data_IF_498010899965
#
_entry.id   IF_498010899965
#
_cell.length_a   1.000
_cell.length_b   1.000
_cell.length_c   1.000
_cell.angle_alpha   90.00
_cell.angle_beta   90.00
_cell.angle_gamma   90.00
#
_symmetry.space_group_name_H-M   'P 1'
#
loop_
_entity.id
_entity.type
_entity.pdbx_description
1 polymer ?
#
# COMPACT_ATOMS: atom_id res chain seq x y z
N UNK A 1 -53.83 -1.52 -1.47
CA UNK A 1 -53.90 -3.20 -1.73
C UNK A 1 -52.87 -3.45 -1.31
N UNK A 2 -52.79 -4.91 -0.76
CA UNK A 2 -51.89 -5.87 -0.77
C UNK A 2 -50.40 -5.28 -1.13
N UNK A 3 -49.27 -5.37 -0.24
CA UNK A 3 -48.13 -6.42 -0.62
C UNK A 3 -47.76 -6.98 0.94
N UNK A 4 -47.61 -8.67 0.41
CA UNK A 4 -46.94 -9.59 1.92
C UNK A 4 -45.81 -9.59 1.12
N UNK A 5 -44.65 -9.49 2.52
CA UNK A 5 -43.83 -10.43 1.76
C UNK A 5 -43.40 -10.97 2.83
N UNK A 6 -42.46 -12.35 3.29
CA UNK A 6 -42.42 -13.26 3.94
C UNK A 6 -40.93 -13.34 3.95
N UNK A 7 -40.47 -12.84 4.79
CA UNK A 7 -38.93 -13.56 5.06
C UNK A 7 -38.22 -13.46 6.78
N UNK A 8 -38.89 -14.62 7.68
CA UNK A 8 -37.72 -15.03 8.58
C UNK A 8 -37.12 -16.26 7.97
N UNK A 9 -35.87 -15.88 7.90
CA UNK A 9 -34.92 -17.01 7.70
C UNK A 9 -33.78 -17.41 8.80
N UNK A 10 -34.14 -17.91 9.63
CA UNK A 10 -33.56 -18.34 11.22
C UNK A 10 -33.18 -20.25 10.50
N UNK A 11 -31.82 -20.06 10.39
CA UNK A 11 -31.07 -21.22 11.38
C UNK A 11 -29.24 -21.30 11.25
N UNK A 12 -28.51 -20.79 11.80
CA UNK A 12 -27.25 -21.43 11.76
C UNK A 12 -26.92 -22.85 11.41
N UNK A 13 -25.82 -22.84 10.67
CA UNK A 13 -24.90 -23.85 10.75
C UNK A 13 -23.54 -23.79 10.97
N UNK A 14 -22.76 -24.47 11.64
CA UNK A 14 -21.23 -24.67 12.17
C UNK A 14 -20.27 -24.76 11.31
N UNK A 15 -19.14 -24.04 11.30
CA UNK A 15 -17.92 -24.36 11.61
C UNK A 15 -17.22 -25.58 11.49
N UNK A 16 -16.21 -26.00 9.83
CA UNK A 16 -15.39 -27.18 10.38
C UNK A 16 -14.05 -26.17 9.87
N UNK A 17 -13.05 -26.06 10.79
CA UNK A 17 -11.93 -25.79 10.61
C UNK A 17 -10.78 -26.69 10.29
N UNK A 18 -9.91 -26.96 8.98
CA UNK A 18 -9.20 -28.41 9.12
C UNK A 18 -7.60 -27.49 8.51
N UNK A 19 -7.03 -27.54 10.01
CA UNK A 19 -5.63 -27.43 9.70
C UNK A 19 -4.79 -28.38 9.26
N UNK A 20 -4.23 -28.38 7.84
CA UNK A 20 -3.53 -29.08 7.11
C UNK A 20 -1.93 -28.33 7.63
N UNK A 21 -1.24 -29.25 8.63
CA UNK A 21 -0.02 -29.09 9.29
C UNK A 21 0.66 -30.65 8.25
N UNK A 22 1.55 -30.24 7.26
CA UNK A 22 2.36 -31.52 6.69
C UNK A 22 4.02 -31.21 7.00
N UNK A 23 4.64 -31.91 7.46
CA UNK A 23 6.29 -31.86 7.65
C UNK A 23 7.30 -31.56 6.30
N UNK A 24 8.03 -30.22 6.35
CA UNK A 24 9.41 -30.11 6.63
C UNK A 24 10.29 -30.73 5.21
N UNK A 25 10.90 -30.13 4.56
CA UNK A 25 11.96 -30.59 3.50
C UNK A 25 13.01 -29.76 4.29
N UNK A 26 14.45 -30.13 4.79
CA UNK A 26 15.86 -29.57 5.44
C UNK A 26 16.44 -30.18 4.46
N UNK A 27 17.26 -28.59 3.55
CA UNK A 27 18.40 -28.90 2.71
C UNK A 27 19.45 -28.00 3.16
N UNK A 28 20.94 -28.59 3.53
CA UNK A 28 21.66 -27.84 4.14
C UNK A 28 22.81 -29.04 4.14
N UNK A 29 24.69 -27.85 3.74
CA UNK A 29 24.70 -26.59 3.46
C UNK A 29 25.82 -27.06 2.07
N UNK A 30 25.94 -25.46 2.12
CA UNK A 30 27.31 -25.16 1.35
C UNK A 30 27.51 -23.34 1.64
N UNK A 31 28.42 -23.16 2.66
CA UNK A 31 29.79 -22.45 2.62
C UNK A 31 30.79 -22.48 2.47
N UNK A 32 31.73 -21.37 1.80
CA UNK A 32 32.77 -21.06 2.00
C UNK A 32 33.52 -19.94 2.23
N UNK A 33 34.93 -19.48 3.52
CA UNK A 33 34.29 -18.30 3.98
C UNK A 33 35.62 -17.79 2.94
N UNK A 34 35.04 -16.25 2.98
CA UNK A 34 36.48 -15.32 2.57
C UNK A 34 35.82 -14.33 3.65
N UNK A 35 37.32 -13.77 4.31
CA UNK A 35 37.83 -13.36 5.83
C UNK A 35 38.63 -11.99 5.78
N UNK A 36 38.48 -10.85 6.26
CA UNK A 36 39.36 -9.77 6.19
C UNK A 36 39.39 -8.30 5.21
N UNK A 37 39.04 -7.15 5.18
CA UNK A 37 39.00 -6.53 6.40
C UNK A 37 38.74 -5.01 6.48
N UNK A 38 38.76 -4.66 7.71
CA UNK A 38 38.21 -3.54 8.07
C UNK A 38 39.52 -2.03 7.86
N UNK A 39 39.19 -1.11 8.29
CA UNK A 39 38.44 0.33 8.91
C UNK A 39 37.88 1.23 7.75
N UNK A 40 36.72 1.99 8.07
CA UNK A 40 37.16 3.45 8.23
C UNK A 40 36.45 4.36 9.09
N UNK A 41 36.58 5.21 9.86
CA UNK A 41 35.55 6.15 10.59
C UNK A 41 34.34 7.12 10.07
N UNK A 42 32.99 6.57 10.93
CA UNK A 42 32.13 7.70 10.39
C UNK A 42 32.13 8.56 11.42
N UNK A 43 32.43 9.83 11.63
CA UNK A 43 32.34 10.99 12.90
C UNK A 43 30.98 11.25 12.91
N UNK A 44 30.80 11.06 14.13
CA UNK A 44 29.47 11.61 14.67
C UNK A 44 29.49 13.65 14.48
N UNK A 45 29.27 14.29 13.39
CA UNK A 45 28.58 15.68 13.85
C UNK A 45 27.66 16.39 15.01
N UNK A 46 28.18 16.38 16.44
CA UNK A 46 27.23 17.06 17.17
C UNK A 46 26.48 18.29 17.10
N UNK A 47 26.20 18.35 15.79
CA UNK A 47 25.40 19.61 15.46
C UNK A 47 23.53 19.43 15.77
N UNK A 48 22.93 20.73 15.91
CA UNK A 48 21.40 21.18 16.00
C UNK A 48 21.29 20.46 14.60
N UNK A 49 20.73 19.17 13.94
CA UNK A 49 20.43 18.80 12.80
C UNK A 49 18.66 19.44 13.22
N UNK A 50 18.59 20.65 12.07
CA UNK A 50 17.26 20.58 11.41
C UNK A 50 17.22 19.98 10.80
N UNK A 51 15.84 18.90 10.96
CA UNK A 51 15.66 17.95 10.20
C UNK A 51 14.66 18.76 9.45
N UNK A 52 15.45 18.86 8.13
CA UNK A 52 14.89 18.67 6.93
C UNK A 52 13.77 17.57 6.98
N UNK A 53 12.61 18.08 6.73
CA UNK A 53 11.63 17.40 5.81
C UNK A 53 11.52 17.19 4.55
N UNK A 54 11.81 16.04 3.97
CA UNK A 54 12.24 15.64 2.89
C UNK A 54 11.00 15.91 1.73
N UNK A 55 11.31 17.31 1.29
CA UNK A 55 9.95 17.84 -0.03
C UNK A 55 9.72 17.09 -0.94
N UNK A 56 8.13 17.37 -0.72
CA UNK A 56 7.43 15.93 -1.78
C UNK A 56 7.50 16.39 -2.86
N UNK A 57 7.72 15.25 -3.73
CA UNK A 57 7.79 15.02 -5.37
C UNK A 57 7.04 15.56 -6.26
N UNK A 58 7.56 15.88 -7.35
CA UNK A 58 6.90 17.08 -7.96
C UNK A 58 6.45 16.07 -9.06
N UNK A 59 5.56 14.71 -8.91
CA UNK A 59 5.07 13.61 -9.65
C UNK A 59 3.84 13.08 -8.55
N UNK A 60 3.96 13.30 -7.19
CA UNK A 60 3.38 12.88 -6.13
C UNK A 60 3.78 11.64 -5.77
N UNK A 61 4.83 11.53 -6.15
CA UNK A 61 5.10 10.04 -6.07
C UNK A 61 6.55 9.84 -4.54
N UNK A 62 5.58 9.86 -3.28
CA UNK A 62 6.72 9.69 -2.20
C UNK A 62 5.47 9.09 -1.21
N UNK A 63 6.51 8.41 -0.29
CA UNK A 63 5.90 7.43 0.77
C UNK A 63 4.97 8.26 1.75
N UNK A 64 3.70 7.84 1.89
CA UNK A 64 2.58 8.50 3.07
C UNK A 64 3.12 8.89 4.03
N UNK A 65 2.74 10.12 4.89
CA UNK A 65 2.76 10.12 6.17
C UNK A 65 1.51 10.44 7.34
N UNK A 66 1.82 10.92 8.23
CA UNK A 66 0.45 11.30 8.69
C UNK A 66 -0.23 12.57 8.09
N UNK A 67 0.44 13.62 7.33
CA UNK A 67 -0.23 14.48 6.44
C UNK A 67 -1.26 13.54 5.62
N UNK A 68 -0.88 13.17 4.79
CA UNK A 68 -1.48 12.26 3.99
C UNK A 68 -2.54 11.66 4.79
N UNK A 69 -2.64 10.62 5.34
CA UNK A 69 -3.42 10.06 6.63
C UNK A 69 -4.59 11.26 7.18
N UNK A 70 -4.19 12.53 7.49
CA UNK A 70 -4.84 12.86 8.02
C UNK A 70 -5.88 14.02 6.84
N UNK A 71 -5.61 13.76 5.58
CA UNK A 71 -6.19 14.23 4.79
C UNK A 71 -7.31 13.39 4.26
N UNK A 72 -7.04 12.11 4.11
CA UNK A 72 -7.75 11.34 3.37
C UNK A 72 -8.99 10.73 4.14
N UNK A 73 -8.35 10.77 5.87
CA UNK A 73 -9.86 10.29 7.38
C UNK A 73 -11.04 11.24 6.94
N UNK A 74 -10.58 12.36 6.06
CA UNK A 74 -11.85 13.89 5.90
C UNK A 74 -13.09 12.98 5.35
N UNK A 75 -12.84 11.72 4.33
CA UNK A 75 -13.52 11.08 3.64
C UNK A 75 -13.75 9.93 3.84
N UNK A 76 -12.58 8.85 4.33
CA UNK A 76 -12.46 8.08 4.39
C UNK A 76 -12.03 7.35 5.72
N UNK A 77 -12.70 7.77 6.93
CA UNK A 77 -11.96 7.32 8.38
C UNK A 77 -11.51 6.14 8.49
N UNK A 78 -11.76 5.32 8.14
CA UNK A 78 -10.94 3.71 8.32
C UNK A 78 -9.72 3.57 8.11
N UNK A 79 -9.39 4.49 6.90
CA UNK A 79 -8.45 4.40 6.32
C UNK A 79 -6.97 4.48 7.28
N UNK A 80 -5.98 3.52 7.62
CA UNK A 80 -4.92 3.85 8.63
C UNK A 80 -3.55 4.25 7.13
N UNK A 81 -2.27 4.52 8.25
CA UNK A 81 -1.49 4.83 7.33
C UNK A 81 -0.58 3.70 6.84
N UNK A 82 -0.69 2.27 7.66
CA UNK A 82 -0.18 0.81 6.32
C UNK A 82 -1.24 0.64 5.70
N UNK A 83 -2.20 1.19 5.36
CA UNK A 83 -2.79 1.22 4.05
C UNK A 83 -2.42 1.59 3.07
N UNK A 84 -2.37 3.08 3.52
CA UNK A 84 -1.57 3.99 2.45
C UNK A 84 -0.56 3.51 2.22
N UNK A 85 1.16 2.73 3.25
CA UNK A 85 1.74 2.24 2.69
C UNK A 85 1.74 1.15 2.00
N UNK A 86 0.62 0.13 2.01
CA UNK A 86 0.47 -0.80 1.47
C UNK A 86 0.18 -0.55 -0.23
N UNK A 87 -0.64 0.39 -0.33
CA UNK A 87 -1.29 1.23 -1.21
C UNK A 87 0.10 2.01 -2.48
N UNK A 88 1.10 2.47 -1.88
CA UNK A 88 2.76 3.09 -2.36
C UNK A 88 3.50 2.05 -2.44
N UNK A 89 3.35 0.81 -1.83
CA UNK A 89 4.40 -0.02 -2.18
C UNK A 89 3.67 -0.86 -3.67
N UNK A 90 2.62 -1.15 -3.22
CA UNK A 90 2.14 -1.45 -4.73
C UNK A 90 2.56 -0.63 -6.27
N UNK A 91 2.09 0.71 -5.43
CA UNK A 91 1.99 2.03 -6.96
C UNK A 91 4.07 1.94 -7.32
N UNK A 92 5.06 1.83 -6.55
CA UNK A 92 6.21 2.17 -6.99
C UNK A 92 6.65 1.29 -7.23
N UNK A 93 6.72 -0.35 -6.22
CA UNK A 93 7.65 -1.12 -6.22
C UNK A 93 6.86 -2.66 -6.76
N UNK A 94 5.51 -2.54 -6.88
CA UNK A 94 4.59 -3.30 -7.37
C UNK A 94 4.08 -3.81 -8.13
N UNK A 95 3.07 -4.09 -8.47
CA UNK A 95 1.99 -4.74 -9.35
C UNK A 95 1.97 -4.13 -10.20
N UNK A 96 1.48 -2.27 -10.12
CA UNK A 96 1.70 -1.43 -10.68
C UNK A 96 2.31 -0.92 -12.01
N UNK A 97 4.02 -1.26 -11.53
CA UNK A 97 4.82 -1.04 -12.28
C UNK A 97 5.27 -2.03 -13.07
N UNK A 98 4.66 -3.43 -13.10
CA UNK A 98 5.12 -4.45 -13.83
C UNK A 98 5.09 -4.40 -15.56
N UNK A 99 4.21 -3.21 -16.36
CA UNK A 99 3.63 -3.01 -17.73
C UNK A 99 4.32 -1.98 -17.98
N UNK A 100 4.70 -0.85 -17.25
CA UNK A 100 4.91 0.66 -17.81
C UNK A 100 5.47 0.92 -16.22
N UNK A 101 5.94 2.26 -16.27
CA UNK A 101 6.39 3.14 -15.01
C UNK A 101 4.96 3.74 -14.20
N UNK A 102 5.30 3.66 -12.91
CA UNK A 102 4.41 4.54 -12.47
C UNK A 102 4.06 6.21 -12.93
N UNK A 103 2.84 6.69 -12.99
CA UNK A 103 2.28 8.02 -13.71
C UNK A 103 2.26 9.03 -12.60
N UNK A 104 2.50 10.35 -12.93
CA UNK A 104 2.19 11.43 -12.26
C UNK A 104 1.02 11.63 -11.24
N UNK A 105 0.94 11.34 -10.00
CA UNK A 105 -0.31 11.50 -9.29
C UNK A 105 -1.08 12.66 -9.46
N UNK A 106 -0.40 13.78 -10.06
CA UNK A 106 -0.62 14.95 -10.36
C UNK A 106 -1.46 15.42 -11.54
N UNK A 107 -1.18 14.69 -12.63
CA UNK A 107 -1.70 14.47 -14.03
C UNK A 107 -3.46 14.39 -13.82
N UNK A 108 -3.69 13.54 -13.18
CA UNK A 108 -5.67 12.97 -13.10
C UNK A 108 -6.07 13.93 -12.30
N UNK A 109 -7.15 13.83 -12.05
CA UNK A 109 -8.34 13.96 -11.10
C UNK A 109 -8.87 12.92 -10.40
N UNK A 110 -9.71 12.59 -8.95
CA UNK A 110 -10.20 11.85 -8.53
C UNK A 110 -10.97 10.44 -9.30
N UNK A 111 -11.57 10.88 -10.33
CA UNK A 111 -12.33 10.40 -11.00
C UNK A 111 -11.67 9.23 -11.94
N UNK A 112 -10.87 10.08 -12.56
CA UNK A 112 -10.06 9.44 -13.55
C UNK A 112 -8.82 8.67 -12.91
N UNK A 113 -8.39 8.72 -11.89
CA UNK A 113 -7.79 8.39 -11.30
C UNK A 113 -8.46 6.80 -10.61
N UNK A 114 -9.77 6.87 -10.37
CA UNK A 114 -10.37 5.62 -10.28
C UNK A 114 -10.83 4.63 -11.40
N UNK A 115 -11.24 5.12 -12.37
CA UNK A 115 -11.33 4.54 -14.18
C UNK A 115 -9.95 3.71 -14.21
N UNK A 116 -8.99 4.64 -14.04
CA UNK A 116 -7.19 4.15 -14.58
C UNK A 116 -7.09 2.71 -13.62
N UNK A 117 -7.38 2.99 -12.24
CA UNK A 117 -6.82 1.75 -11.04
C UNK A 117 -7.69 1.08 -11.32
N UNK A 118 -8.82 1.02 -11.93
CA UNK A 118 -10.48 -0.38 -12.47
C UNK A 118 -9.78 -0.58 -13.57
N UNK A 119 -9.06 -0.33 -14.43
CA UNK A 119 -8.68 -1.03 -15.86
C UNK A 119 -7.17 -1.69 -15.48
N UNK A 120 -6.62 -0.85 -14.56
CA UNK A 120 -5.07 -1.31 -14.26
C UNK A 120 -4.94 -2.36 -13.33
N UNK A 121 -6.51 -2.53 -12.48
CA UNK A 121 -6.13 -4.02 -11.28
C UNK A 121 -6.68 -5.26 -11.74
N UNK A 122 -7.38 -5.00 -12.84
CA UNK A 122 -7.53 -6.62 -13.67
C UNK A 122 -6.28 -7.00 -14.58
N UNK A 123 -5.47 -5.56 -14.99
CA UNK A 123 -4.13 -6.16 -15.87
C UNK A 123 -3.35 -6.77 -14.94
N UNK A 124 -3.33 -5.81 -14.05
CA UNK A 124 -1.73 -6.31 -13.10
C UNK A 124 -2.20 -7.50 -11.69
N UNK A 125 -3.58 -8.19 -12.07
CA UNK A 125 -4.21 -8.97 -11.10
C UNK A 125 -3.82 -8.08 -9.73
N UNK A 126 -4.51 -7.74 -9.08
CA UNK A 126 -4.53 -7.73 -8.06
C UNK A 126 -5.90 -7.59 -7.40
N UNK A 127 -5.67 -7.91 -5.81
CA UNK A 127 -7.28 -7.83 -5.27
C UNK A 127 -7.94 -6.76 -5.18
N UNK A 128 -9.33 -6.73 -5.39
CA UNK A 128 -9.94 -5.48 -4.99
C UNK A 128 -9.15 -4.97 -3.13
N UNK A 129 -8.84 -5.60 -2.36
CA UNK A 129 -8.37 -4.59 -1.29
C UNK A 129 -7.24 -4.40 -1.71
N UNK A 130 -6.38 -4.56 -2.08
CA UNK A 130 -5.00 -4.19 -3.03
C UNK A 130 -5.32 -2.53 -3.74
N UNK A 131 -6.21 -2.89 -4.17
CA UNK A 131 -7.21 -1.98 -5.29
C UNK A 131 -7.63 -0.63 -4.61
N UNK A 132 -8.36 -0.70 -3.61
CA UNK A 132 -8.50 0.19 -2.54
C UNK A 132 -7.72 0.86 -1.86
N UNK A 133 -6.22 -0.07 -1.28
CA UNK A 133 -4.87 0.56 -1.24
C UNK A 133 -4.84 1.60 -1.87
N UNK A 134 -4.19 1.28 -3.33
CA UNK A 134 -3.64 2.19 -4.39
C UNK A 134 -4.69 3.37 -4.55
N UNK A 135 -5.93 3.02 -4.96
CA UNK A 135 -6.81 4.38 -4.56
C UNK A 135 -6.89 4.96 -3.45
N UNK A 136 -6.67 4.78 -2.20
CA UNK A 136 -6.61 5.39 -1.02
C UNK A 136 -5.07 6.11 -0.80
N UNK A 137 -4.21 5.48 -1.19
CA UNK A 137 -2.74 6.11 -1.72
C UNK A 137 -2.52 7.16 -2.71
N UNK A 138 -3.11 7.21 -3.51
CA UNK A 138 -3.55 7.95 -5.10
C UNK A 138 -4.00 9.12 -4.27
N UNK A 139 -5.37 9.23 -4.07
CA UNK A 139 -6.44 9.73 -3.15
C UNK A 139 -5.76 11.06 -2.19
N UNK A 140 -4.79 10.44 -0.91
CA UNK A 140 -4.55 11.06 -0.28
C UNK A 140 -2.76 11.73 -0.65
N UNK A 141 -2.26 11.26 -1.34
CA UNK A 141 -1.23 12.30 -2.58
C UNK A 141 -1.78 13.51 -2.53
N UNK A 142 -2.94 13.39 -3.64
CA UNK A 142 -3.84 14.34 -4.02
C UNK A 142 -4.50 15.55 -3.39
N UNK A 143 -5.16 15.01 -1.87
CA UNK A 143 -5.40 15.86 -0.76
C UNK A 143 -4.86 16.78 -0.39
N UNK A 144 -3.44 16.26 -0.16
CA UNK A 144 -1.88 16.95 -0.38
C UNK A 144 -1.26 17.92 -1.02
N UNK A 145 -1.60 17.52 -2.22
CA UNK A 145 -0.50 18.55 -3.27
C UNK A 145 -0.37 19.75 -3.01
N UNK A 146 0.66 20.37 -2.80
CA UNK A 146 1.01 21.31 -3.07
C UNK A 146 -0.08 22.65 -4.49
N UNK A 147 -0.53 23.82 -3.74
CA UNK A 147 -1.45 24.26 -4.99
C UNK A 147 -0.39 25.67 -5.66
#
# INVERSE_FOLDING_TARGET
MKTIQLTLITIALTIIAACGSTKKTTSTVSATPVTTTTPNNSTSPTGPVLFAVPAKSADGIYAPGNEELTAIQSQYKEVTLDKLKEGYTLYTAGACIGCHGADNIYHHDAMQWKNIIDDMAIRANITEAQKDAVYKYVLSIKATQPK
#
